data_IF_013662575855
#
_entry.id   IF_013662575855
#
_cell.length_a   1.000
_cell.length_b   1.000
_cell.length_c   1.000
_cell.angle_alpha   90.00
_cell.angle_beta   90.00
_cell.angle_gamma   90.00
#
_symmetry.space_group_name_H-M   'P 1'
#
loop_
_entity.id
_entity.type
_entity.pdbx_description
1 polymer ?
#
# COMPACT_ATOMS: atom_id res chain seq x y z
N UNK A 1 -13.20 -10.04 25.82
CA UNK A 1 -11.75 -9.91 25.64
C UNK A 1 -11.56 -11.04 26.62
N UNK A 2 -10.31 -11.51 25.47
CA UNK A 2 -9.95 -13.14 26.03
C UNK A 2 -9.39 -12.42 27.21
N UNK A 3 -8.92 -13.70 28.24
CA UNK A 3 -8.24 -13.66 29.57
C UNK A 3 -6.38 -14.28 28.95
N UNK A 4 -5.45 -13.23 29.75
CA UNK A 4 -4.30 -14.33 29.52
C UNK A 4 -4.16 -15.60 29.30
N UNK A 5 -4.42 -16.50 30.14
CA UNK A 5 -4.98 -17.80 30.32
C UNK A 5 -5.69 -18.44 29.30
N UNK A 6 -6.57 -17.80 28.30
CA UNK A 6 -7.28 -18.73 27.65
C UNK A 6 -6.02 -17.91 26.11
N UNK A 7 -5.48 -16.84 26.04
CA UNK A 7 -4.56 -16.97 25.09
C UNK A 7 -3.18 -17.72 24.81
N UNK A 8 -2.66 -17.92 26.27
CA UNK A 8 -1.53 -18.78 26.51
C UNK A 8 -2.10 -20.23 25.94
N UNK A 9 -3.25 -20.90 26.17
CA UNK A 9 -3.53 -21.98 26.61
C UNK A 9 -3.44 -22.48 24.24
N UNK A 10 -3.78 -21.49 23.77
CA UNK A 10 -4.04 -21.65 22.38
C UNK A 10 -2.70 -21.49 21.82
N UNK A 11 -1.40 -21.42 22.58
CA UNK A 11 0.01 -21.39 22.07
C UNK A 11 0.45 -22.70 22.54
N UNK A 12 0.17 -23.07 23.61
CA UNK A 12 0.61 -24.48 23.97
C UNK A 12 0.14 -25.67 23.25
N UNK A 13 -0.78 -25.73 23.18
CA UNK A 13 -1.07 -26.97 22.06
C UNK A 13 -0.16 -27.01 20.88
N UNK A 14 0.53 -26.33 20.28
CA UNK A 14 1.43 -25.96 18.85
C UNK A 14 0.26 -25.73 17.50
N UNK A 15 -0.81 -25.27 18.32
CA UNK A 15 -1.71 -24.78 16.86
C UNK A 15 -1.01 -23.38 16.42
N UNK A 16 -1.00 -23.14 15.41
CA UNK A 16 -0.67 -21.96 14.73
C UNK A 16 -1.46 -20.90 14.87
N UNK A 17 -1.57 -19.98 15.39
CA UNK A 17 -2.53 -18.89 15.46
C UNK A 17 -2.78 -18.37 14.44
N UNK A 18 -3.95 -17.92 13.97
CA UNK A 18 -4.51 -17.40 13.07
C UNK A 18 -4.40 -15.63 12.98
N UNK A 19 -4.01 -15.12 11.76
CA UNK A 19 -3.58 -13.78 11.77
C UNK A 19 -5.09 -12.76 12.91
N UNK A 20 -5.92 -13.34 12.91
CA UNK A 20 -7.06 -13.09 13.84
C UNK A 20 -6.80 -12.80 15.29
N UNK A 21 -5.95 -13.98 15.70
CA UNK A 21 -6.18 -14.62 17.32
C UNK A 21 -4.33 -13.65 17.18
N UNK A 22 -3.36 -13.25 16.57
CA UNK A 22 -2.47 -12.50 17.12
C UNK A 22 -3.01 -11.28 17.05
N UNK A 23 -3.95 -10.68 16.41
CA UNK A 23 -4.07 -9.60 16.22
C UNK A 23 -4.84 -8.79 17.58
N UNK A 24 -6.29 -10.04 18.15
CA UNK A 24 -6.44 -10.30 19.53
C UNK A 24 -5.72 -9.98 20.74
N UNK A 25 -4.39 -10.65 20.53
CA UNK A 25 -3.26 -10.94 21.68
C UNK A 25 -2.64 -9.42 21.32
N UNK A 26 -2.07 -9.00 20.37
CA UNK A 26 -1.32 -7.58 20.54
C UNK A 26 -2.63 -6.70 21.34
N UNK A 27 -3.51 -6.42 20.69
CA UNK A 27 -4.71 -5.51 21.21
C UNK A 27 -4.79 -5.89 22.89
N UNK A 28 -4.42 -6.58 23.65
CA UNK A 28 -4.92 -7.26 24.53
C UNK A 28 -3.56 -6.73 25.66
N UNK A 29 -2.27 -6.61 24.85
CA UNK A 29 -1.10 -6.23 25.45
C UNK A 29 -0.57 -4.89 25.65
N UNK A 30 -0.81 -4.01 24.51
CA UNK A 30 -0.04 -2.63 23.93
C UNK A 30 -0.69 -2.23 24.88
N UNK A 31 -1.90 -2.13 25.61
CA UNK A 31 -2.38 -0.79 26.67
C UNK A 31 -1.93 -1.01 27.99
N UNK A 32 -0.66 -2.22 28.35
CA UNK A 32 -0.14 -2.25 29.31
C UNK A 32 1.57 -2.07 29.63
N UNK A 33 1.59 -0.87 30.78
CA UNK A 33 3.10 -0.81 30.77
C UNK A 33 4.11 -1.59 30.94
N UNK A 34 3.77 -2.72 30.74
CA UNK A 34 4.92 -4.16 30.48
C UNK A 34 5.46 -4.22 29.25
N UNK A 35 6.43 -3.81 28.74
CA UNK A 35 7.09 -4.49 27.68
C UNK A 35 7.75 -5.82 27.77
N UNK A 36 6.91 -6.82 26.92
CA UNK A 36 7.34 -8.26 26.98
C UNK A 36 8.41 -7.91 25.82
N UNK A 37 9.88 -8.25 25.97
CA UNK A 37 11.02 -8.52 25.37
C UNK A 37 10.55 -10.12 24.60
N UNK A 38 10.12 -9.51 22.83
CA UNK A 38 9.53 -10.93 22.34
C UNK A 38 10.86 -11.71 22.14
N UNK A 39 12.11 -11.39 22.40
CA UNK A 39 13.34 -12.29 22.35
C UNK A 39 12.66 -13.94 23.69
N UNK A 40 11.71 -13.20 24.06
CA UNK A 40 11.39 -14.60 25.39
C UNK A 40 10.18 -15.49 25.42
N UNK A 41 9.57 -14.98 24.14
CA UNK A 41 8.61 -15.87 23.76
C UNK A 41 9.21 -17.34 22.88
N UNK A 42 9.04 -18.14 23.85
CA UNK A 42 9.53 -19.53 23.03
C UNK A 42 8.45 -19.48 21.59
N UNK A 43 9.29 -20.56 20.54
CA UNK A 43 7.98 -20.92 19.52
C UNK A 43 7.46 -19.77 18.57
N UNK A 44 7.80 -18.61 18.58
CA UNK A 44 7.30 -17.29 17.90
C UNK A 44 8.14 -17.24 17.02
N UNK A 45 9.76 -17.21 16.83
CA UNK A 45 10.92 -17.60 15.72
C UNK A 45 10.28 -18.18 14.65
N UNK A 46 9.61 -19.54 14.60
CA UNK A 46 8.91 -19.33 13.32
C UNK A 46 7.68 -19.19 12.56
N UNK A 47 6.89 -17.91 13.32
CA UNK A 47 5.90 -17.72 12.75
C UNK A 47 4.92 -16.43 13.56
N UNK A 48 6.09 -15.48 13.60
CA UNK A 48 5.79 -14.38 14.05
C UNK A 48 6.38 -13.40 12.58
N UNK A 49 5.40 -12.13 12.11
CA UNK A 49 6.28 -11.25 11.23
C UNK A 49 7.76 -11.22 11.53
N UNK A 50 8.90 -11.50 10.58
CA UNK A 50 10.01 -11.31 10.86
C UNK A 50 9.95 -10.09 11.46
N UNK A 51 11.74 -9.47 12.07
CA UNK A 51 11.57 -8.33 13.32
C UNK A 51 11.75 -6.96 11.93
N UNK A 52 11.71 -7.19 10.36
CA UNK A 52 11.29 -5.97 9.52
C UNK A 52 9.92 -5.60 9.07
N UNK A 53 9.12 -6.25 10.15
CA UNK A 53 7.65 -6.04 9.50
C UNK A 53 7.11 -5.08 10.60
N UNK A 54 6.51 -4.00 9.93
CA UNK A 54 6.06 -3.02 10.98
C UNK A 54 4.42 -2.85 10.80
N UNK A 55 3.44 -2.47 11.84
CA UNK A 55 1.86 -2.70 11.58
C UNK A 55 1.80 -1.02 11.73
N UNK A 56 1.65 -0.17 10.52
CA UNK A 56 1.64 1.26 11.08
C UNK A 56 -0.11 1.93 11.72
N UNK A 57 0.03 2.61 12.88
CA UNK A 57 -0.93 2.70 12.84
C UNK A 57 -0.97 4.41 12.87
N UNK A 58 -2.49 4.73 12.45
CA UNK A 58 -2.76 6.16 11.86
C UNK A 58 -3.49 6.34 13.15
N UNK A 59 -3.39 7.31 13.75
CA UNK A 59 -4.32 8.44 14.57
C UNK A 59 -5.25 9.25 13.87
N UNK A 60 -5.93 9.56 14.40
CA UNK A 60 -7.46 10.13 14.09
C UNK A 60 -6.88 11.95 13.70
N UNK A 61 -6.14 12.19 13.99
CA UNK A 61 -4.82 13.28 12.96
C UNK A 61 -4.40 13.05 12.38
N UNK A 62 -4.08 11.82 11.75
CA UNK A 62 -3.22 11.17 10.66
C UNK A 62 -2.32 11.20 10.39
N UNK A 63 -1.92 11.47 11.66
CA UNK A 63 -0.08 11.00 11.71
C UNK A 63 0.50 9.64 12.24
N UNK A 64 1.60 9.47 11.38
CA UNK A 64 2.39 7.89 11.95
C UNK A 64 3.67 8.32 11.84
N UNK A 65 4.31 8.01 12.99
CA UNK A 65 5.91 8.32 12.90
C UNK A 65 6.34 7.11 12.36
N UNK A 66 7.50 7.16 10.79
CA UNK A 66 8.01 5.85 10.64
C UNK A 66 9.62 6.18 10.63
N UNK A 67 9.61 7.71 11.02
CA UNK A 67 10.76 8.07 11.29
C UNK A 67 12.29 7.63 11.48
N UNK A 68 12.15 6.29 11.87
CA UNK A 68 13.73 5.69 12.76
C UNK A 68 13.70 4.53 12.32
N UNK A 69 12.70 3.73 11.66
CA UNK A 69 12.35 2.59 11.79
C UNK A 69 13.25 1.85 10.19
N UNK A 70 14.01 1.06 10.57
CA UNK A 70 14.84 0.36 9.39
C UNK A 70 13.42 -0.75 9.27
N UNK A 71 12.80 -0.41 8.57
CA UNK A 71 11.39 -1.20 8.27
C UNK A 71 11.46 -1.76 6.97
N UNK A 72 11.21 -3.03 6.66
CA UNK A 72 11.04 -3.17 5.22
C UNK A 72 10.05 -3.25 4.60
N UNK A 73 9.09 -4.14 5.75
CA UNK A 73 7.52 -4.41 5.49
C UNK A 73 6.93 -3.53 6.07
N UNK A 74 5.53 -3.25 5.49
CA UNK A 74 4.20 -2.14 5.86
C UNK A 74 3.03 -2.89 6.12
N UNK A 75 2.55 -2.86 7.19
CA UNK A 75 1.30 -3.35 7.55
C UNK A 75 0.35 -2.31 7.52
N UNK A 76 -0.79 -1.87 6.61
CA UNK A 76 -1.95 -1.13 7.14
C UNK A 76 -2.73 -1.44 8.13
N UNK A 77 -2.70 -0.99 9.07
CA UNK A 77 -3.92 -1.82 10.33
C UNK A 77 -5.51 -2.04 9.29
N UNK A 78 -6.27 -2.65 9.98
CA UNK A 78 -7.21 -2.96 9.42
C UNK A 78 -8.58 -1.63 10.01
N UNK A 79 -9.15 -1.00 9.70
CA UNK A 79 -10.02 -0.29 9.70
C UNK A 79 -8.88 1.35 9.58
N UNK A 80 -7.88 1.20 9.26
CA UNK A 80 -7.60 2.60 8.47
C UNK A 80 -8.40 2.97 7.24
N UNK A 81 -8.99 4.06 6.92
CA UNK A 81 -9.24 4.54 5.85
C UNK A 81 -8.83 5.64 4.90
N UNK A 82 -7.51 6.11 5.69
CA UNK A 82 -6.87 7.17 4.81
C UNK A 82 -5.69 7.07 5.08
N UNK A 83 -4.83 6.61 4.29
CA UNK A 83 -3.20 7.17 4.12
C UNK A 83 -2.61 8.55 4.19
N UNK A 84 -2.17 8.88 5.30
CA UNK A 84 -2.14 10.45 5.38
C UNK A 84 -0.79 10.86 3.90
N UNK A 85 -0.67 12.14 3.67
CA UNK A 85 0.43 12.80 2.79
C UNK A 85 1.60 12.80 3.62
N UNK A 86 2.64 11.64 2.33
CA UNK A 86 4.24 11.47 2.87
C UNK A 86 4.29 10.42 3.94
N UNK A 87 3.52 9.30 4.44
CA UNK A 87 2.86 8.78 5.23
C UNK A 87 4.53 7.60 5.56
N UNK A 88 5.29 7.25 4.37
CA UNK A 88 6.13 6.68 4.56
C UNK A 88 7.23 6.98 3.56
N UNK A 89 7.18 8.19 3.03
CA UNK A 89 7.54 8.87 2.03
C UNK A 89 9.49 8.29 2.45
N UNK A 90 10.60 8.06 1.44
CA UNK A 90 11.53 7.99 1.82
C UNK A 90 12.17 6.82 2.86
N UNK A 91 11.26 5.99 2.80
CA UNK A 91 11.51 5.09 4.50
C UNK A 91 12.52 3.65 3.94
N UNK A 92 12.46 4.05 2.59
CA UNK A 92 13.05 2.42 2.61
C UNK A 92 12.55 0.68 2.15
N UNK A 93 10.91 1.22 2.54
CA UNK A 93 10.54 -0.55 2.30
C UNK A 93 9.92 -0.93 1.54
N UNK A 94 10.38 -1.91 1.21
CA UNK A 94 10.27 -2.96 -0.19
C UNK A 94 8.51 -3.62 -0.22
N UNK A 95 8.07 -3.85 1.06
CA UNK A 95 6.65 -4.16 0.50
C UNK A 95 5.84 -3.33 1.35
N UNK A 96 4.61 -3.31 0.83
CA UNK A 96 3.81 -2.73 1.59
C UNK A 96 2.11 -3.50 1.43
N UNK A 97 1.04 -3.77 2.60
CA UNK A 97 0.05 -4.34 2.49
C UNK A 97 -0.81 -3.32 2.96
N UNK A 98 -1.88 -3.07 2.16
CA UNK A 98 -3.33 -2.13 2.24
C UNK A 98 -4.20 -3.13 3.01
N UNK A 99 -4.75 -2.35 4.11
CA UNK A 99 -5.99 -2.84 4.47
C UNK A 99 -6.98 -2.84 3.77
N UNK A 100 -8.09 -3.45 3.37
CA UNK A 100 -9.16 -3.23 3.09
C UNK A 100 -10.06 -1.94 2.64
N UNK A 101 -10.01 -1.89 3.98
CA UNK A 101 -11.25 -0.38 4.70
C UNK A 101 -10.25 0.63 4.36
N UNK A 102 -9.12 0.77 3.53
CA UNK A 102 -8.65 2.31 3.11
C UNK A 102 -9.70 2.45 1.93
N UNK A 103 -9.69 3.52 1.55
CA UNK A 103 -10.81 4.04 0.81
C UNK A 103 -9.77 5.65 -0.31
N UNK A 104 -8.56 6.40 0.40
CA UNK A 104 -7.68 6.91 -0.20
C UNK A 104 -6.39 6.59 -0.02
N UNK A 105 -5.42 6.85 -0.66
CA UNK A 105 -4.20 7.11 -0.49
C UNK A 105 -3.39 8.76 -0.74
N UNK A 106 -2.66 8.75 -0.11
CA UNK A 106 -2.35 10.62 0.28
C UNK A 106 -1.36 10.97 -0.49
N UNK A 107 -1.32 12.12 -0.85
CA UNK A 107 0.21 12.46 -1.92
C UNK A 107 1.06 12.17 -1.15
N UNK A 108 2.39 11.67 -2.12
CA UNK A 108 4.05 11.47 -1.96
C UNK A 108 3.74 10.35 -0.79
N UNK A 109 2.23 9.40 -0.35
CA UNK A 109 2.10 8.43 0.99
C UNK A 109 3.63 7.41 0.50
N UNK A 110 4.02 7.00 -0.55
CA UNK A 110 5.27 5.82 -0.47
C UNK A 110 6.28 6.43 -1.45
N UNK A 111 5.81 7.37 -1.72
CA UNK A 111 6.84 7.96 -2.64
C UNK A 111 9.04 7.33 -2.59
N UNK A 112 9.60 7.10 -3.17
CA UNK A 112 11.15 7.08 -2.93
C UNK A 112 11.27 6.09 -2.49
N UNK A 113 10.53 4.98 -2.64
CA UNK A 113 10.88 3.41 -1.89
C UNK A 113 11.71 2.17 -2.94
N UNK A 114 11.60 1.13 -2.29
CA UNK A 114 11.90 0.12 -3.45
C UNK A 114 10.80 -1.03 -3.42
N UNK A 115 9.71 -0.43 -3.39
CA UNK A 115 8.66 -1.67 -3.69
C UNK A 115 8.71 -1.87 -5.20
N UNK A 116 9.06 -3.34 -5.07
CA UNK A 116 8.50 -4.31 -6.48
C UNK A 116 7.13 -4.17 -6.59
N UNK A 117 6.10 -4.85 -5.88
CA UNK A 117 4.60 -4.97 -5.82
C UNK A 117 3.96 -4.01 -5.19
N UNK A 118 2.66 -3.73 -5.66
CA UNK A 118 1.71 -3.18 -4.66
C UNK A 118 -0.06 -3.53 -5.38
N UNK A 119 -1.04 -3.92 -4.53
CA UNK A 119 -2.18 -4.12 -4.80
C UNK A 119 -3.05 -3.08 -4.30
N UNK A 120 -3.76 -2.14 -5.02
CA UNK A 120 -4.48 -1.45 -4.93
C UNK A 120 -6.10 -1.97 -4.58
N UNK A 121 -6.73 -2.04 -3.26
CA UNK A 121 -7.61 -2.69 -2.76
C UNK A 121 -8.82 -1.70 -3.12
N UNK A 122 -10.00 -2.58 -2.98
CA UNK A 122 -11.17 -2.40 -3.79
C UNK A 122 -12.13 -0.59 -3.32
N UNK A 123 -11.64 -0.65 -2.18
CA UNK A 123 -12.03 0.41 -1.30
C UNK A 123 -11.25 1.67 -2.08
N UNK A 124 -10.30 1.49 -2.34
CA UNK A 124 -9.21 2.94 -2.55
C UNK A 124 -10.16 3.65 -4.01
N UNK A 125 -10.73 4.84 -3.39
CA UNK A 125 -11.31 5.69 -4.65
C UNK A 125 -10.31 6.34 -5.55
N UNK A 126 -9.41 6.37 -4.37
CA UNK A 126 -8.35 7.91 -4.97
C UNK A 126 -6.97 7.73 -4.81
N UNK A 127 -6.01 7.57 -6.09
CA UNK A 127 -4.52 7.58 -5.25
C UNK A 127 -4.17 8.98 -5.63
N UNK A 128 -3.18 9.35 -4.96
CA UNK A 128 -2.94 10.85 -4.29
C UNK A 128 -1.62 10.98 -5.21
N UNK A 129 -1.34 12.53 -5.62
CA UNK A 129 -0.18 12.67 -6.30
C UNK A 129 1.09 12.35 -5.88
N UNK A 130 1.91 11.63 -6.16
CA UNK A 130 3.19 11.43 -6.64
C UNK A 130 3.06 9.86 -5.72
N UNK A 131 1.84 9.16 -5.23
CA UNK A 131 1.75 8.71 -4.10
C UNK A 131 2.55 7.14 -4.15
N UNK A 132 3.24 6.93 -5.52
CA UNK A 132 4.11 5.58 -5.73
C UNK A 132 5.36 6.10 -6.40
N UNK A 133 5.18 7.45 -6.46
CA UNK A 133 6.96 7.78 -7.40
C UNK A 133 7.68 7.11 -6.84
N UNK A 134 8.66 6.77 -8.16
CA UNK A 134 10.31 6.64 -7.86
C UNK A 134 10.20 5.23 -6.59
N UNK A 135 9.19 4.16 -6.93
CA UNK A 135 9.52 3.18 -5.43
C UNK A 135 9.70 1.90 -6.99
N UNK A 136 10.37 2.12 -8.06
CA UNK A 136 10.90 0.89 -8.41
C UNK A 136 9.78 -0.33 -8.96
N UNK A 137 8.44 -0.22 -8.59
CA UNK A 137 7.32 -1.36 -9.31
C UNK A 137 7.50 -1.81 -10.50
N UNK A 138 7.80 -2.88 -10.61
CA UNK A 138 7.80 -3.87 -11.75
C UNK A 138 6.28 -4.21 -12.08
N UNK A 139 5.19 -4.81 -11.08
CA UNK A 139 4.13 -5.27 -11.04
C UNK A 139 3.06 -3.97 -10.26
N UNK A 140 1.79 -3.89 -10.77
CA UNK A 140 0.83 -3.02 -10.24
C UNK A 140 -0.69 -4.12 -10.40
N UNK A 141 -1.45 -4.02 -9.68
CA UNK A 141 -2.78 -4.06 -9.21
C UNK A 141 -3.51 -3.20 -9.03
N UNK A 142 -4.33 -2.79 -10.03
CA UNK A 142 -5.56 -1.69 -9.38
C UNK A 142 -6.61 -2.57 -9.18
N UNK A 143 -7.18 -2.24 -8.49
CA UNK A 143 -8.54 -3.18 -8.47
C UNK A 143 -10.13 -2.45 -8.65
N UNK A 144 -11.21 -2.70 -9.06
CA UNK A 144 -12.05 -2.20 -9.33
C UNK A 144 -12.85 -0.88 -9.01
N UNK A 145 -12.27 -0.69 -8.02
CA UNK A 145 -12.55 0.85 -6.56
C UNK A 145 -12.52 1.71 -7.19
N UNK A 146 -11.14 1.98 -7.60
CA UNK A 146 -10.52 3.31 -8.25
C UNK A 146 -10.96 4.06 -9.16
N UNK A 147 -11.21 5.48 -9.11
CA UNK A 147 -11.68 6.46 -9.52
C UNK A 147 -10.82 7.27 -10.71
N UNK A 148 -10.06 7.82 -9.47
CA UNK A 148 -8.60 8.50 -10.07
C UNK A 148 -7.38 8.17 -9.86
N UNK A 149 -6.59 8.29 -11.32
CA UNK A 149 -5.58 8.24 -10.72
C UNK A 149 -4.98 9.88 -10.84
N UNK A 150 -4.46 10.34 -9.69
CA UNK A 150 -3.77 11.88 -9.37
C UNK A 150 -2.15 11.77 -10.13
N UNK A 151 -1.79 13.50 -10.59
CA UNK A 151 -0.28 13.70 -10.67
C UNK A 151 0.49 12.62 -10.70
N UNK A 152 1.30 12.30 -11.57
CA UNK A 152 2.83 11.41 -11.28
C UNK A 152 2.80 10.27 -10.23
N UNK A 153 1.30 9.65 -9.82
CA UNK A 153 0.74 8.63 -8.38
C UNK A 153 2.04 7.40 -8.81
N UNK A 154 2.25 6.95 -10.18
CA UNK A 154 2.89 5.87 -10.61
C UNK A 154 4.31 5.94 -11.65
N UNK A 155 4.87 7.44 -11.21
CA UNK A 155 5.50 7.89 -12.27
C UNK A 155 7.07 7.12 -12.00
N UNK A 156 8.18 7.19 -12.63
CA UNK A 156 9.18 6.63 -12.40
C UNK A 156 9.58 5.25 -11.73
N UNK A 157 8.96 4.36 -12.35
CA UNK A 157 9.00 3.10 -12.01
C UNK A 157 9.47 2.29 -13.06
N UNK A 158 9.07 0.45 -13.13
CA UNK A 158 9.51 -0.08 -13.54
C UNK A 158 8.59 -1.26 -14.21
N UNK A 159 7.15 -0.42 -14.76
CA UNK A 159 6.48 -1.41 -15.23
C UNK A 159 6.44 -1.58 -16.70
N UNK A 160 6.26 -2.82 -16.75
CA UNK A 160 6.06 -3.53 -18.62
C UNK A 160 5.00 -3.67 -19.00
N UNK A 161 3.83 -3.58 -18.08
CA UNK A 161 2.57 -4.10 -18.35
C UNK A 161 1.36 -3.50 -17.33
N UNK A 162 0.51 -3.35 -18.09
CA UNK A 162 -0.43 -2.21 -16.62
C UNK A 162 -2.40 -2.57 -17.13
N UNK A 163 -2.96 -2.96 -16.37
CA UNK A 163 -4.11 -2.70 -16.51
C UNK A 163 -5.16 -2.01 -15.59
N UNK A 164 -5.76 -1.07 -16.77
CA UNK A 164 -6.33 -0.31 -15.95
C UNK A 164 -8.18 -0.69 -15.91
N UNK A 165 -8.83 -0.97 -14.88
CA UNK A 165 -10.02 -1.34 -14.51
C UNK A 165 -10.58 -0.39 -15.16
N UNK A 166 -12.06 -0.86 -15.74
CA UNK A 166 -12.59 0.33 -16.39
C UNK A 166 -13.52 1.48 -15.36
N UNK A 167 -13.46 1.00 -14.02
CA UNK A 167 -13.93 1.79 -12.73
C UNK A 167 -13.16 3.40 -12.91
N UNK A 168 -11.79 3.51 -13.26
CA UNK A 168 -11.06 4.18 -13.61
C UNK A 168 -11.71 5.37 -15.06
N UNK A 169 -12.02 6.59 -14.21
CA UNK A 169 -12.39 7.58 -14.69
C UNK A 169 -11.17 8.44 -15.74
N UNK A 170 -10.59 8.64 -14.84
CA UNK A 170 -9.52 10.05 -14.37
C UNK A 170 -8.59 9.53 -14.16
N UNK A 171 -7.27 9.71 -15.41
CA UNK A 171 -5.95 9.13 -15.48
C UNK A 171 -5.27 10.82 -15.13
N UNK A 172 -4.68 11.79 -14.64
CA UNK A 172 -4.37 12.79 -14.49
C UNK A 172 -2.37 13.02 -15.21
N UNK A 173 -2.27 14.55 -15.30
CA UNK A 173 -0.69 14.43 -16.06
C UNK A 173 0.49 13.88 -15.25
N UNK A 174 1.20 12.69 -16.22
CA UNK A 174 2.12 12.26 -15.59
C UNK A 174 2.06 10.82 -14.91
N UNK A 175 0.99 10.36 -14.53
CA UNK A 175 1.10 9.47 -13.70
C UNK A 175 1.14 7.99 -14.03
N UNK A 176 1.69 7.90 -15.02
CA UNK A 176 2.63 6.67 -15.74
C UNK A 176 3.77 7.33 -16.28
N UNK A 177 4.21 8.30 -16.87
CA UNK A 177 5.17 8.66 -17.06
C UNK A 177 6.61 7.81 -16.88
N UNK A 178 7.75 7.73 -17.59
CA UNK A 178 8.83 7.29 -16.67
C UNK A 178 8.94 6.17 -16.85
N UNK A 179 8.00 5.45 -17.37
CA UNK A 179 7.67 3.73 -17.10
C UNK A 179 8.53 3.26 -18.28
N UNK A 180 9.67 3.35 -18.19
CA UNK A 180 10.36 2.64 -20.25
C UNK A 180 10.39 1.86 -20.48
N UNK A 181 9.71 0.07 -19.66
CA UNK A 181 9.23 -1.02 -19.83
C UNK A 181 7.63 -0.89 -20.63
N UNK A 182 7.08 0.21 -20.39
CA UNK A 182 5.54 0.52 -20.65
C UNK A 182 5.08 0.55 -21.98
N UNK A 183 5.14 -0.68 -22.83
CA UNK A 183 4.98 -0.15 -24.28
C UNK A 183 3.59 -0.04 -24.83
N UNK A 184 2.80 -0.35 -24.28
CA UNK A 184 1.17 -0.02 -24.39
C UNK A 184 0.34 -0.09 -23.16
N UNK A 185 -0.79 0.06 -23.38
CA UNK A 185 -1.75 0.50 -22.00
C UNK A 185 -3.18 0.30 -23.05
N UNK A 186 -3.67 -0.68 -22.73
CA UNK A 186 -5.22 -0.42 -23.25
C UNK A 186 -6.45 0.24 -21.88
N UNK A 187 -7.01 1.06 -22.70
CA UNK A 187 -7.99 1.85 -21.50
C UNK A 187 -9.66 1.58 -22.05
N UNK A 188 -10.77 1.77 -20.79
CA UNK A 188 -11.84 2.01 -21.16
C UNK A 188 -12.41 3.19 -22.04
N UNK A 189 -13.45 2.53 -23.12
CA UNK A 189 -13.51 4.09 -24.10
C UNK A 189 -14.62 5.24 -22.85
N UNK A 190 -14.63 4.79 -21.75
CA UNK A 190 -15.22 6.02 -20.45
C UNK A 190 -13.86 6.36 -19.57
N UNK A 191 -12.80 5.83 -19.83
CA UNK A 191 -11.59 6.61 -19.62
C UNK A 191 -10.52 7.81 -20.07
N UNK A 192 -10.90 8.71 -19.09
CA UNK A 192 -10.41 10.20 -19.63
C UNK A 192 -8.83 10.01 -19.12
N UNK A 193 -7.85 10.57 -19.71
CA UNK A 193 -6.51 10.81 -19.72
C UNK A 193 -5.65 11.96 -20.96
N UNK A 194 -5.17 12.27 -20.01
CA UNK A 194 -4.26 13.45 -20.30
C UNK A 194 -2.52 13.16 -21.14
N UNK A 195 -2.45 13.73 -22.41
CA UNK A 195 -1.63 13.54 -23.49
C UNK A 195 -0.34 12.56 -22.68
N UNK A 196 0.17 13.28 -21.91
CA UNK A 196 1.29 13.05 -20.84
C UNK A 196 0.67 11.97 -19.56
N UNK A 197 0.22 11.38 -19.82
CA UNK A 197 0.02 10.49 -18.49
C UNK A 197 0.42 9.40 -18.63
N UNK A 198 1.18 9.00 -19.73
CA UNK A 198 2.08 8.57 -19.78
C UNK A 198 3.33 8.13 -20.58
N UNK A 199 4.52 8.01 -20.86
CA UNK A 199 5.98 7.78 -21.53
C UNK A 199 5.16 7.86 -22.83
N UNK A 200 6.29 8.26 -23.90
CA UNK A 200 6.09 8.96 -25.48
C UNK A 200 6.74 7.50 -26.13
N UNK A 201 6.68 6.67 -25.40
CA UNK A 201 7.06 4.78 -25.94
C UNK A 201 5.68 4.18 -25.41
N UNK A 202 4.92 4.62 -25.13
CA UNK A 202 3.80 3.94 -24.69
C UNK A 202 2.17 4.09 -25.83
N UNK A 203 2.11 2.83 -26.03
CA UNK A 203 0.86 3.21 -26.72
C UNK A 203 -0.41 2.95 -26.04
N UNK A 204 -0.82 4.02 -26.38
CA UNK A 204 -2.88 3.83 -25.56
C UNK A 204 -3.34 3.16 -26.41
N UNK A 205 -4.35 2.19 -25.94
CA UNK A 205 -4.91 2.42 -27.02
C UNK A 205 -6.92 1.92 -25.98
N UNK A 206 -7.67 2.87 -26.53
CA UNK A 206 -9.29 3.43 -26.27
C UNK A 206 -9.05 4.94 -25.24
N UNK A 207 -9.83 4.80 -24.15
CA UNK A 207 -9.55 5.78 -23.99
C UNK A 207 -10.59 7.11 -24.59
N UNK A 208 -10.24 8.28 -23.65
CA UNK A 208 -10.59 9.32 -24.38
C UNK A 208 -9.44 10.40 -24.07
N UNK A 209 -8.69 11.34 -24.58
CA UNK A 209 -7.32 12.14 -24.56
C UNK A 209 -8.25 13.33 -24.28
N UNK A 210 -7.98 13.68 -23.19
CA UNK A 210 -7.96 15.51 -22.57
C UNK A 210 -7.48 15.96 -23.36
N UNK A 211 -7.79 17.34 -24.56
CA UNK A 211 -7.01 18.34 -25.03
C UNK A 211 -6.46 19.60 -23.70
N UNK A 212 -4.77 19.37 -23.87
CA UNK A 212 -4.12 20.61 -23.40
C UNK A 212 -5.19 21.94 -23.43
N UNK A 213 -5.88 22.63 -22.76
CA UNK A 213 -6.34 23.59 -23.10
C UNK A 213 -5.04 24.57 -22.76
#
# INVERSE_FOLDING_TARGET
>A
MKTKEELRLKFENGDRPRQENFWEWMDSYWHKDEKIEMAKIAGLENGLPRFNDFYAEIDEEGNASLAHLQVRRLFIKPGTLHIPDRFASNTGISEVILANSVVSIGADAFSNNVLKSVTITEQVATIGERAFMGTYLTSLTISPGVKEIKDSAFADNKLTSLYVPPSVTLIRPNAFNFNPGLSSVMLDKATQYYADAFGTNTRVIGGTLIADM
#
